data_IF_567260575370
#
_entry.id   IF_567260575370
#
_cell.length_a   1.000
_cell.length_b   1.000
_cell.length_c   1.000
_cell.angle_alpha   90.00
_cell.angle_beta   90.00
_cell.angle_gamma   90.00
#
_symmetry.space_group_name_H-M   'P 1'
#
loop_
_entity.id
_entity.type
_entity.pdbx_description
1 polymer ?
#
# COMPACT_ATOMS: atom_id res chain seq x y z
N UNK A 1 -15.01 -14.67 -22.13
CA UNK A 1 -13.96 -14.57 -21.83
C UNK A 1 -13.67 -16.05 -21.25
N UNK A 2 -12.68 -16.40 -21.62
CA UNK A 2 -12.56 -18.16 -21.97
C UNK A 2 -11.32 -18.50 -20.94
N UNK A 3 -11.74 -19.61 -20.35
CA UNK A 3 -11.62 -20.16 -18.90
C UNK A 3 -9.66 -19.62 -19.06
N UNK A 4 -9.13 -19.51 -19.70
CA UNK A 4 -7.55 -19.32 -19.77
C UNK A 4 -7.34 -17.89 -19.37
N UNK A 5 -8.65 -17.00 -19.89
CA UNK A 5 -8.32 -15.11 -19.74
C UNK A 5 -8.61 -14.84 -18.43
N UNK A 6 -9.22 -16.09 -17.33
CA UNK A 6 -9.53 -15.75 -15.55
C UNK A 6 -8.22 -16.14 -14.87
N UNK A 7 -7.11 -17.10 -15.35
CA UNK A 7 -5.82 -17.27 -14.85
C UNK A 7 -4.73 -16.26 -14.58
N UNK A 8 -4.93 -15.13 -15.74
CA UNK A 8 -3.97 -14.20 -15.29
C UNK A 8 -4.40 -12.82 -14.58
N UNK A 9 -5.84 -12.78 -13.72
CA UNK A 9 -6.07 -11.99 -12.76
C UNK A 9 -5.54 -12.11 -11.71
N UNK A 10 -4.77 -10.92 -10.53
CA UNK A 10 -4.17 -11.36 -9.18
C UNK A 10 -5.01 -11.79 -8.73
N UNK A 11 -4.50 -12.71 -7.45
CA UNK A 11 -5.77 -13.90 -7.19
C UNK A 11 -6.38 -12.85 -6.35
N UNK A 12 -6.21 -11.43 -5.31
CA UNK A 12 -7.06 -10.87 -4.83
C UNK A 12 -8.21 -9.82 -5.46
N UNK A 13 -8.20 -9.68 -7.13
CA UNK A 13 -8.96 -9.55 -7.83
C UNK A 13 -10.02 -10.17 -7.74
N UNK A 14 -10.04 -11.85 -8.20
CA UNK A 14 -10.92 -12.53 -8.09
C UNK A 14 -11.55 -12.66 -6.89
N UNK A 15 -10.44 -12.15 -5.75
CA UNK A 15 -11.37 -12.00 -4.39
C UNK A 15 -12.45 -11.49 -3.93
N UNK A 16 -11.97 -10.45 -4.27
CA UNK A 16 -12.32 -9.11 -3.93
C UNK A 16 -14.37 -8.82 -4.75
N UNK A 17 -14.49 -9.17 -6.01
CA UNK A 17 -15.37 -9.55 -6.76
C UNK A 17 -16.54 -10.65 -6.13
N UNK A 18 -15.80 -11.54 -5.65
CA UNK A 18 -16.88 -12.49 -4.96
C UNK A 18 -17.47 -12.06 -3.46
N UNK A 19 -16.65 -11.20 -2.92
CA UNK A 19 -17.70 -10.87 -1.38
C UNK A 19 -18.39 -9.54 -1.22
N UNK A 20 -18.43 -8.57 -2.50
CA UNK A 20 -19.04 -7.64 -2.62
C UNK A 20 -20.62 -7.79 -3.22
N UNK A 21 -20.70 -8.54 -3.91
CA UNK A 21 -21.78 -9.21 -4.48
C UNK A 21 -22.47 -10.27 -4.23
N UNK A 22 -23.15 -10.70 -3.15
CA UNK A 22 -23.40 -11.79 -2.73
C UNK A 22 -24.77 -11.26 -3.33
N UNK A 23 -25.49 -10.47 -4.39
CA UNK A 23 -26.63 -10.29 -4.79
C UNK A 23 -26.67 -10.07 -6.13
N UNK A 24 -26.85 -10.78 -6.95
CA UNK A 24 -27.72 -10.44 -8.16
C UNK A 24 -25.69 -11.01 -9.51
N UNK A 25 -26.70 -11.84 -10.46
CA UNK A 25 -25.47 -12.12 -11.60
C UNK A 25 -25.87 -11.55 -12.91
N UNK A 26 -26.87 -10.83 -12.87
CA UNK A 26 -27.16 -10.18 -14.33
C UNK A 26 -26.51 -8.89 -14.06
N UNK A 27 -26.08 -8.60 -12.96
CA UNK A 27 -25.32 -6.96 -13.52
C UNK A 27 -24.08 -6.97 -13.70
N UNK A 28 -23.18 -8.18 -13.06
CA UNK A 28 -21.87 -8.94 -13.39
C UNK A 28 -21.41 -8.65 -14.89
N UNK A 29 -22.43 -9.52 -15.88
CA UNK A 29 -21.79 -9.13 -17.24
C UNK A 29 -21.47 -7.74 -17.96
N UNK A 30 -22.67 -6.93 -17.59
CA UNK A 30 -22.19 -5.25 -17.55
C UNK A 30 -21.47 -4.71 -17.19
N UNK A 31 -20.96 -4.64 -15.96
CA UNK A 31 -20.12 -3.69 -14.99
C UNK A 31 -18.63 -4.59 -15.56
N UNK A 32 -18.41 -5.72 -15.36
CA UNK A 32 -17.08 -6.56 -15.96
C UNK A 32 -16.78 -5.76 -17.19
N UNK A 33 -17.68 -6.03 -18.42
CA UNK A 33 -17.13 -5.52 -19.61
C UNK A 33 -17.25 -3.91 -19.39
N UNK A 34 -17.49 -3.12 -18.93
CA UNK A 34 -17.45 -1.71 -18.37
C UNK A 34 -16.01 -1.30 -17.92
N UNK A 35 -15.67 -2.12 -16.98
CA UNK A 35 -13.89 -2.17 -15.91
C UNK A 35 -12.97 -2.64 -16.97
N UNK A 36 -13.22 -4.10 -17.98
CA UNK A 36 -12.51 -4.29 -19.15
C UNK A 36 -12.01 -3.02 -20.27
N UNK A 37 -13.23 -2.52 -20.71
CA UNK A 37 -13.44 -1.68 -21.33
C UNK A 37 -12.46 -0.51 -21.07
N UNK A 38 -12.63 0.40 -19.62
CA UNK A 38 -12.22 1.17 -19.36
C UNK A 38 -10.37 0.52 -18.62
N UNK A 39 -10.30 -0.55 -18.37
CA UNK A 39 -8.31 -0.62 -18.66
C UNK A 39 -7.97 -1.11 -19.93
N UNK A 40 -8.73 -1.24 -20.74
CA UNK A 40 -8.24 -1.53 -22.45
C UNK A 40 -8.25 -0.13 -23.23
N UNK A 41 -9.31 0.83 -22.52
CA UNK A 41 -8.99 2.01 -23.30
C UNK A 41 -7.52 3.05 -22.75
N UNK A 42 -7.30 2.84 -21.33
CA UNK A 42 -6.29 3.85 -21.02
C UNK A 42 -4.90 2.89 -21.44
N UNK A 43 -5.16 1.48 -21.87
CA UNK A 43 -3.76 1.07 -21.70
C UNK A 43 -3.58 1.27 -23.53
N UNK A 44 -4.28 1.72 -24.03
CA UNK A 44 -4.06 2.19 -25.71
C UNK A 44 -2.68 3.27 -25.98
N UNK A 45 -1.68 2.68 -26.02
CA UNK A 45 -0.21 3.17 -26.55
C UNK A 45 -0.81 4.36 -27.16
N UNK A 46 -0.07 5.52 -27.16
CA UNK A 46 0.35 6.18 -28.60
C UNK A 46 1.16 5.94 -29.64
N UNK A 47 0.61 5.52 -30.75
CA UNK A 47 1.31 5.51 -32.06
C UNK A 47 2.79 5.97 -32.01
N UNK A 48 3.80 5.61 -31.79
CA UNK A 48 4.88 6.39 -31.95
C UNK A 48 4.75 6.76 -33.56
N UNK A 49 4.87 7.98 -33.72
CA UNK A 49 5.55 8.52 -34.90
C UNK A 49 6.84 8.37 -35.61
N UNK A 50 7.25 7.81 -36.47
CA UNK A 50 8.43 7.72 -36.95
C UNK A 50 8.96 9.36 -37.70
N UNK A 51 10.36 9.87 -36.99
CA UNK A 51 10.88 10.88 -37.68
C UNK A 51 12.25 10.80 -37.12
N UNK A 52 12.50 10.20 -38.31
CA UNK A 52 14.28 10.18 -38.77
C UNK A 52 14.97 11.72 -38.59
N UNK A 53 15.97 11.35 -37.64
CA UNK A 53 16.62 13.00 -37.56
C UNK A 53 17.86 12.90 -36.75
N UNK A 54 18.90 12.98 -37.70
CA UNK A 54 20.39 13.21 -37.20
C UNK A 54 20.82 14.18 -36.51
N UNK A 55 21.16 14.56 -35.55
CA UNK A 55 21.93 15.74 -35.37
C UNK A 55 22.96 15.28 -34.46
N UNK A 56 24.66 15.91 -34.96
CA UNK A 56 25.56 15.70 -34.60
C UNK A 56 25.65 16.88 -33.12
N UNK A 57 27.48 16.54 -32.74
CA UNK A 57 28.47 16.46 -31.58
C UNK A 57 27.54 18.16 -31.11
N UNK A 58 27.32 18.08 -29.84
CA UNK A 58 27.33 19.39 -28.56
C UNK A 58 27.83 19.38 -27.40
N UNK A 59 29.24 19.55 -27.00
CA UNK A 59 29.41 19.24 -25.85
C UNK A 59 28.54 20.30 -25.14
N UNK A 60 27.74 19.88 -24.08
CA UNK A 60 27.47 20.33 -22.70
C UNK A 60 28.06 20.64 -21.63
N UNK A 61 27.99 21.42 -20.96
CA UNK A 61 28.67 21.84 -19.31
C UNK A 61 28.26 21.28 -18.81
N UNK A 62 29.23 20.40 -17.66
CA UNK A 62 28.73 19.87 -16.89
C UNK A 62 28.39 20.83 -15.71
N UNK A 63 27.76 21.58 -15.11
CA UNK A 63 27.21 22.36 -14.29
C UNK A 63 25.25 22.65 -14.17
N UNK A 64 24.86 21.49 -14.01
CA UNK A 64 23.40 21.66 -13.17
C UNK A 64 23.32 21.05 -12.02
N UNK A 65 23.64 22.22 -10.75
CA UNK A 65 23.29 21.39 -9.42
C UNK A 65 21.81 21.69 -9.39
N UNK A 66 21.56 20.70 -9.82
CA UNK A 66 19.90 20.59 -9.16
C UNK A 66 19.99 20.49 -7.80
N UNK A 67 20.17 21.66 -7.14
CA UNK A 67 19.30 21.70 -5.76
C UNK A 67 18.08 21.36 -5.81
N UNK A 68 17.41 20.39 -5.98
CA UNK A 68 16.01 19.74 -6.31
C UNK A 68 15.86 19.12 -4.74
N UNK A 69 15.80 19.82 -3.44
CA UNK A 69 15.42 19.47 -2.44
C UNK A 69 13.91 19.83 -1.99
N UNK A 70 12.85 18.78 -3.25
CA UNK A 70 11.79 18.28 -3.34
C UNK A 70 11.06 17.85 -1.80
N UNK A 71 9.81 18.85 -1.22
CA UNK A 71 9.20 17.91 -0.06
C UNK A 71 9.12 16.60 -0.53
N UNK A 72 8.73 15.61 0.98
CA UNK A 72 8.13 14.89 0.68
C UNK A 72 6.97 14.35 0.69
N UNK A 73 5.90 13.64 -0.45
CA UNK A 73 4.88 13.93 -0.52
C UNK A 73 3.70 13.80 0.70
N UNK A 74 2.64 14.40 1.14
CA UNK A 74 1.58 14.23 2.02
C UNK A 74 1.20 12.81 1.60
N UNK A 75 0.99 11.55 2.81
CA UNK A 75 0.34 10.40 2.42
C UNK A 75 -1.21 10.52 3.85
N UNK A 76 -1.98 10.66 3.28
CA UNK A 76 -3.16 10.86 4.42
C UNK A 76 -3.31 9.37 5.20
N UNK A 77 -3.00 8.89 4.79
CA UNK A 77 -3.42 7.16 5.46
C UNK A 77 -2.11 6.61 6.28
N UNK A 78 -0.57 7.01 5.95
CA UNK A 78 0.14 7.04 6.71
C UNK A 78 1.45 8.28 6.60
N UNK A 79 0.91 9.27 7.48
CA UNK A 79 1.69 10.80 7.72
C UNK A 79 3.00 10.46 7.99
N UNK A 80 3.79 9.65 8.25
CA UNK A 80 4.96 9.80 8.86
C UNK A 80 5.72 8.49 8.16
N UNK A 81 5.96 8.01 6.94
CA UNK A 81 6.52 6.92 6.02
C UNK A 81 7.82 6.69 7.04
N UNK A 82 8.68 8.13 6.55
CA UNK A 82 10.25 7.73 7.33
C UNK A 82 10.48 7.50 8.81
N UNK A 83 9.24 7.80 9.18
CA UNK A 83 9.79 7.65 11.18
C UNK A 83 9.15 5.68 10.83
N UNK A 84 8.15 5.07 10.27
CA UNK A 84 8.01 3.95 10.34
C UNK A 84 9.07 2.99 9.72
N UNK A 85 9.91 3.55 8.71
CA UNK A 85 10.71 2.98 8.17
C UNK A 85 10.28 2.40 6.80
N UNK A 86 9.24 2.93 6.17
CA UNK A 86 8.67 2.41 5.04
C UNK A 86 9.91 3.20 4.10
N UNK A 87 10.06 4.52 4.39
CA UNK A 87 10.53 5.22 3.07
C UNK A 87 12.07 5.72 3.84
N UNK A 88 13.66 5.90 2.91
CA UNK A 88 14.69 6.05 3.54
C UNK A 88 15.42 7.49 2.42
N UNK A 89 16.27 7.87 3.36
CA UNK A 89 16.97 8.96 2.57
C UNK A 89 18.00 7.67 1.07
N UNK A 90 17.69 8.08 -0.24
CA UNK A 90 18.40 7.59 -0.66
C UNK A 90 18.87 8.12 -1.76
N UNK A 91 20.43 7.67 -2.20
CA UNK A 91 20.30 8.26 -4.06
C UNK A 91 19.71 7.60 -5.42
N UNK A 92 18.98 6.27 -5.10
CA UNK A 92 18.74 5.60 -5.65
C UNK A 92 17.94 6.41 -7.01
N UNK A 93 18.01 5.80 -8.09
CA UNK A 93 17.21 6.28 -9.63
C UNK A 93 15.98 5.74 -9.17
N UNK A 94 14.79 5.89 -9.50
CA UNK A 94 13.80 5.38 -9.24
C UNK A 94 13.48 4.67 -10.81
N UNK A 95 12.79 3.55 -10.36
CA UNK A 95 12.78 2.75 -11.90
C UNK A 95 11.04 3.39 -12.51
N UNK A 96 10.68 4.07 -11.59
CA UNK A 96 9.19 4.67 -12.33
C UNK A 96 9.29 6.16 -13.35
N UNK A 97 9.98 7.03 -12.52
CA UNK A 97 10.35 8.09 -13.23
C UNK A 97 11.89 8.93 -13.66
N UNK A 98 12.33 7.37 -13.49
CA UNK A 98 14.15 8.16 -14.07
C UNK A 98 14.53 9.03 -13.22
N UNK A 99 14.61 9.25 -12.05
CA UNK A 99 15.10 10.70 -11.31
C UNK A 99 15.32 9.89 -10.05
N UNK A 100 16.42 10.57 -9.49
CA UNK A 100 16.98 10.93 -8.28
C UNK A 100 16.50 11.90 -7.63
N UNK A 101 15.61 11.65 -6.55
CA UNK A 101 14.98 12.30 -5.42
C UNK A 101 15.35 12.48 -4.50
N UNK A 102 16.61 12.04 -3.52
CA UNK A 102 16.60 11.92 -2.68
C UNK A 102 16.34 10.56 -1.41
N UNK A 103 14.82 10.06 -1.65
CA UNK A 103 14.15 9.30 -1.25
C UNK A 103 13.85 7.89 -2.17
N UNK A 104 13.51 6.74 -1.00
CA UNK A 104 13.00 5.90 -1.88
C UNK A 104 12.16 4.86 -0.85
N UNK A 105 11.27 4.26 -1.77
CA UNK A 105 10.54 3.25 -0.40
C UNK A 105 10.61 1.70 -0.07
N UNK A 106 11.03 1.25 1.05
CA UNK A 106 11.64 0.16 1.28
C UNK A 106 10.66 -1.28 1.71
N UNK A 107 9.26 -0.81 1.54
CA UNK A 107 8.31 -1.43 1.82
C UNK A 107 8.02 -2.58 1.12
N UNK A 108 6.70 -2.96 1.10
CA UNK A 108 5.79 -4.11 0.05
C UNK A 108 5.53 -4.03 -0.87
N UNK A 109 5.94 -4.33 -1.94
CA UNK A 109 5.44 -4.45 -3.42
C UNK A 109 5.08 -5.30 -3.71
N UNK A 110 3.44 -5.42 -4.28
CA UNK A 110 2.67 -6.22 -5.19
C UNK A 110 2.60 -5.77 -6.65
N UNK A 111 3.13 -6.65 -7.16
CA UNK A 111 3.14 -6.07 -8.58
C UNK A 111 3.00 -7.49 -9.88
N UNK A 112 2.75 -7.08 -11.17
CA UNK A 112 2.03 -8.56 -12.03
C UNK A 112 4.00 -8.69 -12.75
N UNK A 113 4.43 -7.76 -12.92
CA UNK A 113 5.94 -8.24 -13.08
C UNK A 113 7.20 -8.11 -11.92
N UNK A 114 7.73 -8.74 -11.96
CA UNK A 114 8.80 -8.34 -10.92
C UNK A 114 9.15 -7.11 -10.71
N UNK A 115 9.15 -6.22 -9.73
CA UNK A 115 9.92 -5.05 -9.61
C UNK A 115 10.96 -5.50 -8.63
N UNK A 116 12.23 -4.91 -9.17
CA UNK A 116 13.11 -6.25 -8.72
C UNK A 116 14.35 -4.36 -8.05
N UNK A 117 14.06 -3.28 -8.65
CA UNK A 117 14.37 -1.91 -8.28
C UNK A 117 13.20 -1.36 -7.49
N UNK A 118 13.93 0.09 -7.23
CA UNK A 118 13.26 0.54 -6.30
C UNK A 118 12.22 1.94 -6.56
N UNK A 119 11.59 2.19 -6.14
CA UNK A 119 10.34 3.19 -6.23
C UNK A 119 10.22 4.47 -5.77
N UNK A 120 10.26 5.43 -5.87
CA UNK A 120 10.49 6.84 -5.07
C UNK A 120 8.85 7.23 -4.39
N UNK A 121 8.70 7.48 -3.67
CA UNK A 121 7.23 8.37 -2.52
C UNK A 121 6.81 9.15 -3.48
N UNK A 122 6.93 9.90 -4.47
CA UNK A 122 6.55 10.78 -5.43
C UNK A 122 5.68 10.28 -6.17
N UNK A 123 6.06 8.97 -6.90
CA UNK A 123 5.52 8.22 -7.86
C UNK A 123 4.68 7.17 -7.51
N UNK A 124 4.94 6.90 -6.14
CA UNK A 124 3.33 6.07 -4.95
C UNK A 124 2.61 7.22 -5.07
N UNK A 125 2.78 8.54 -4.50
CA UNK A 125 1.96 9.25 -4.27
C UNK A 125 0.83 9.83 -5.54
N UNK A 126 1.85 10.21 -6.51
CA UNK A 126 0.70 10.52 -7.86
C UNK A 126 0.18 9.03 -8.76
N UNK A 127 0.58 7.89 -8.27
CA UNK A 127 -0.11 6.72 -8.80
C UNK A 127 0.79 6.20 -10.19
N UNK A 128 1.41 6.91 -10.55
CA UNK A 128 2.37 6.46 -11.42
C UNK A 128 3.23 5.43 -11.57
N UNK A 129 3.53 4.93 -10.35
CA UNK A 129 3.96 3.59 -10.37
C UNK A 129 2.95 2.61 -10.43
N UNK A 130 1.59 2.30 -10.15
CA UNK A 130 0.48 1.56 -9.95
C UNK A 130 -0.03 1.71 -11.46
N UNK A 131 0.01 2.87 -12.05
CA UNK A 131 -0.29 2.73 -13.49
C UNK A 131 0.81 2.49 -14.19
N UNK A 132 2.09 2.64 -14.01
CA UNK A 132 2.98 1.80 -14.91
C UNK A 132 3.29 0.56 -15.11
N UNK A 133 3.04 0.20 -13.43
CA UNK A 133 3.63 -1.67 -12.82
C UNK A 133 2.27 -2.12 -12.54
N UNK A 134 1.06 -1.43 -12.52
CA UNK A 134 0.04 -2.60 -11.52
C UNK A 134 0.39 -2.73 -10.21
N UNK A 135 1.55 -1.92 -9.72
CA UNK A 135 1.87 -2.14 -8.12
C UNK A 135 0.61 -1.72 -7.10
N UNK A 136 0.43 -2.33 -6.37
CA UNK A 136 -0.06 -2.20 -5.18
C UNK A 136 0.88 -2.10 -3.95
N UNK A 137 0.78 -1.50 -2.66
CA UNK A 137 2.00 -1.12 -1.44
C UNK A 137 1.72 -1.53 -0.41
N UNK A 138 -0.02 -2.18 -0.20
CA UNK A 138 -0.74 -3.06 0.94
C UNK A 138 -1.81 -3.30 0.37
N UNK A 139 -2.77 -4.14 1.70
CA UNK A 139 -3.87 -4.63 1.32
C UNK A 139 -4.91 -3.93 2.25
N UNK A 140 -5.98 -3.47 2.25
CA UNK A 140 -6.88 -3.14 3.09
C UNK A 140 -8.10 -4.10 3.56
N UNK A 141 -8.06 -4.43 4.94
CA UNK A 141 -9.20 -5.17 5.21
C UNK A 141 -10.26 -4.61 5.57
N UNK A 142 -11.60 -5.21 4.86
CA UNK A 142 -12.59 -4.58 4.92
C UNK A 142 -13.22 -4.03 3.91
N UNK A 143 -14.25 -3.54 3.82
CA UNK A 143 -15.61 -3.19 2.88
C UNK A 143 -15.32 -1.47 2.88
N UNK A 144 -14.76 -0.94 1.84
CA UNK A 144 -14.78 0.65 2.29
C UNK A 144 -14.76 1.13 0.39
N UNK A 145 -15.54 2.62 0.23
CA UNK A 145 -15.12 2.77 -1.08
C UNK A 145 -14.41 2.93 -2.26
N UNK A 146 -14.03 2.09 -3.46
CA UNK A 146 -13.20 1.77 -4.21
C UNK A 146 -11.95 3.23 -4.38
N UNK A 147 -12.42 4.33 -4.19
CA UNK A 147 -11.33 5.16 -4.34
C UNK A 147 -10.42 5.53 -2.55
N UNK A 148 -11.06 5.20 -1.92
CA UNK A 148 -10.26 4.79 -0.50
C UNK A 148 -9.28 3.33 -0.46
N UNK A 149 -10.27 2.24 -1.10
CA UNK A 149 -9.01 1.30 -2.04
C UNK A 149 -7.95 1.62 -2.82
N UNK A 150 -7.95 1.96 -3.69
CA UNK A 150 -7.16 2.67 -4.37
C UNK A 150 -6.08 4.00 -3.80
N UNK A 151 -6.41 4.76 -2.77
CA UNK A 151 -5.72 5.81 -2.23
C UNK A 151 -4.59 4.53 -1.70
N UNK A 152 -5.27 3.73 -0.77
CA UNK A 152 -4.09 3.25 0.35
C UNK A 152 -3.77 2.23 -0.33
N UNK A 153 -4.26 1.67 -1.23
CA UNK A 153 -3.10 0.01 -2.14
C UNK A 153 -2.26 0.53 -3.14
N UNK A 154 -2.53 2.06 -3.64
CA UNK A 154 -1.75 2.59 -4.72
C UNK A 154 -0.97 3.62 -4.79
N UNK A 155 -1.32 4.36 -3.93
CA UNK A 155 -1.03 5.53 -3.78
C UNK A 155 -0.36 5.99 -1.93
N UNK A 156 -0.90 5.05 -0.97
CA UNK A 156 0.34 4.84 0.30
C UNK A 156 1.46 3.98 0.21
N UNK A 157 2.26 4.18 0.62
CA UNK A 157 3.57 3.82 1.40
C UNK A 157 2.95 2.43 2.37
N UNK A 158 2.99 1.17 2.14
CA UNK A 158 2.98 0.26 2.64
C UNK A 158 3.71 0.24 3.74
N UNK A 159 3.71 -0.87 4.81
CA UNK A 159 4.80 -0.98 5.81
C UNK A 159 4.89 -2.53 5.60
N UNK A 160 5.95 -2.62 6.59
CA UNK A 160 6.25 -4.27 6.68
C UNK A 160 6.04 -4.82 7.76
N UNK A 161 4.89 -6.30 7.92
CA UNK A 161 4.68 -7.22 8.53
C UNK A 161 5.72 -8.27 9.15
N UNK A 162 5.29 -9.04 10.00
CA UNK A 162 6.03 -10.50 10.11
C UNK A 162 5.11 -11.43 9.87
N UNK A 163 3.36 -11.34 9.13
CA UNK A 163 2.61 -12.00 8.82
C UNK A 163 2.08 -10.70 7.43
N UNK A 164 1.66 -11.52 6.61
CA UNK A 164 0.55 -10.66 5.50
C UNK A 164 -0.02 -9.12 5.89
N UNK A 165 0.48 -8.34 5.69
CA UNK A 165 -0.32 -6.81 6.42
C UNK A 165 -1.73 -6.52 5.88
N UNK A 166 -2.26 -6.25 7.11
CA UNK A 166 -3.33 -5.39 6.85
C UNK A 166 -3.91 -4.12 6.93
N UNK A 167 -4.18 -3.60 6.67
CA UNK A 167 -4.37 -2.21 6.35
C UNK A 167 -5.65 -2.05 6.98
N UNK A 168 -6.37 -1.68 8.34
CA UNK A 168 -7.24 -1.59 9.26
C UNK A 168 -8.27 -0.66 8.50
N UNK A 169 -9.83 -0.73 8.47
CA UNK A 169 -10.55 -0.34 8.12
C UNK A 169 -11.48 0.23 9.26
N UNK A 170 -12.07 1.81 9.21
CA UNK A 170 -13.18 1.86 10.66
C UNK A 170 -13.89 3.37 9.93
N UNK A 171 -15.63 3.24 10.62
CA UNK A 171 -16.19 4.43 9.65
C UNK A 171 -16.26 4.56 8.29
N UNK A 172 -16.47 3.10 8.15
CA UNK A 172 -16.08 3.30 6.30
C UNK A 172 -15.25 3.85 5.86
N UNK A 173 -14.17 3.93 5.78
CA UNK A 173 -13.11 4.39 5.63
C UNK A 173 -11.56 3.91 5.94
N UNK A 174 -10.31 4.14 5.35
CA UNK A 174 -9.04 3.40 6.01
C UNK A 174 -8.74 4.38 7.16
N UNK A 175 -8.39 3.55 7.87
CA UNK A 175 -7.26 4.05 9.24
C UNK A 175 -6.28 4.77 8.50
N UNK A 176 -5.81 5.88 9.40
CA UNK A 176 -4.17 5.80 9.37
C UNK A 176 -3.22 5.34 9.87
N UNK A 177 -2.42 4.72 9.78
CA UNK A 177 -0.69 3.90 9.66
C UNK A 177 -0.50 4.36 10.80
N UNK A 178 -0.25 4.16 11.89
CA UNK A 178 0.39 5.32 13.09
C UNK A 178 1.97 4.54 13.39
N UNK A 179 1.90 3.57 13.17
CA UNK A 179 3.31 2.35 13.34
C UNK A 179 3.47 1.36 13.84
N UNK A 180 4.79 0.79 14.08
CA UNK A 180 4.42 -0.30 14.82
C UNK A 180 4.39 -0.10 15.86
N UNK A 181 4.16 -0.91 17.24
CA UNK A 181 3.44 -0.26 18.13
C UNK A 181 4.11 -1.54 19.36
N UNK A 182 5.20 -1.63 20.78
CA UNK A 182 5.00 -2.73 21.30
C UNK A 182 3.85 -2.39 22.75
N UNK A 183 4.10 -3.05 24.00
CA UNK A 183 2.88 -2.28 24.80
C UNK A 183 3.34 -0.88 25.54
N UNK A 184 4.44 -0.51 25.78
CA UNK A 184 4.09 1.10 25.89
C UNK A 184 3.63 2.02 25.07
N UNK A 185 3.87 1.75 23.36
CA UNK A 185 3.14 2.99 22.56
C UNK A 185 1.53 2.26 22.69
N UNK A 186 0.91 1.45 22.93
CA UNK A 186 -0.43 1.17 23.70
C UNK A 186 -0.86 1.37 24.54
N UNK A 187 -0.61 1.68 25.51
CA UNK A 187 -0.91 1.67 26.81
C UNK A 187 -1.85 2.99 26.93
N UNK A 188 -1.42 3.99 26.14
CA UNK A 188 -2.43 5.15 26.15
C UNK A 188 -3.82 4.86 25.19
N UNK A 189 -4.13 3.65 24.60
CA UNK A 189 -4.97 3.42 23.71
C UNK A 189 -5.76 2.33 24.09
N UNK A 190 -6.73 2.35 25.35
CA UNK A 190 -7.62 1.31 25.22
C UNK A 190 -8.33 0.00 24.73
N UNK A 191 -8.52 1.14 23.54
CA UNK A 191 -9.43 0.44 22.24
C UNK A 191 -8.45 -0.22 21.38
N UNK A 192 -7.17 0.39 21.21
CA UNK A 192 -6.29 -0.57 20.75
C UNK A 192 -5.73 -2.09 21.19
N UNK A 193 -5.66 -1.66 21.93
CA UNK A 193 -5.56 -3.23 23.51
C UNK A 193 -6.89 -4.28 23.42
N UNK A 194 -8.24 -3.62 23.76
CA UNK A 194 -9.33 -4.44 23.29
C UNK A 194 -9.34 -5.41 21.87
N UNK A 195 -8.99 -4.57 20.58
CA UNK A 195 -8.84 -4.89 19.70
C UNK A 195 -7.78 -6.07 19.22
N UNK A 196 -6.51 -5.94 19.55
CA UNK A 196 -5.79 -7.04 19.60
C UNK A 196 -6.29 -8.38 20.80
N UNK A 197 -6.78 -8.15 21.90
CA UNK A 197 -7.67 -8.89 22.95
C UNK A 197 -8.56 -10.20 21.94
N UNK A 198 -9.38 -8.77 21.29
CA UNK A 198 -10.47 -9.64 20.96
C UNK A 198 -10.48 -10.46 19.54
N UNK A 199 -8.68 -9.95 19.06
CA UNK A 199 -8.49 -10.62 17.85
C UNK A 199 -7.72 -12.04 18.54
N UNK A 200 -7.21 -12.29 19.79
CA UNK A 200 -6.40 -13.28 20.77
C UNK A 200 -7.67 -14.46 20.71
N UNK A 201 -8.89 -13.93 21.97
CA UNK A 201 -10.14 -14.77 21.88
C UNK A 201 -10.42 -15.35 20.94
N UNK A 202 -10.61 -14.78 19.47
CA UNK A 202 -10.77 -15.87 18.35
C UNK A 202 -10.25 -17.33 18.36
N UNK A 203 -8.97 -17.81 19.02
CA UNK A 203 -7.99 -18.39 18.64
C UNK A 203 -8.25 -19.13 20.49
N UNK A 204 -9.01 -18.46 20.97
CA UNK A 204 -9.73 -19.27 22.40
C UNK A 204 -8.26 -19.34 23.64
N UNK A 205 -7.88 -18.24 23.39
CA UNK A 205 -6.24 -18.07 24.39
C UNK A 205 -6.66 -17.86 26.06
N UNK A 206 -5.95 -18.80 26.88
CA UNK A 206 -6.04 -18.57 28.32
C UNK A 206 -5.84 -17.10 28.51
N UNK A 207 -6.89 -16.27 29.54
CA UNK A 207 -6.59 -15.00 29.70
C UNK A 207 -4.73 -14.91 30.30
N UNK A 208 -3.91 -15.95 31.07
CA UNK A 208 -3.00 -15.68 31.30
C UNK A 208 -2.14 -15.45 30.16
N UNK A 209 -1.94 -15.98 29.20
CA UNK A 209 -1.66 -15.88 27.84
C UNK A 209 -1.53 -14.92 27.09
N UNK A 210 -2.91 -14.82 27.33
CA UNK A 210 -2.64 -12.93 26.53
C UNK A 210 -2.76 -12.02 27.21
N UNK A 211 -2.09 -12.30 28.55
CA UNK A 211 -1.57 -11.04 29.15
C UNK A 211 -0.12 -10.90 29.12
N UNK A 212 0.47 -12.31 28.66
CA UNK A 212 1.72 -12.79 28.74
C UNK A 212 2.39 -11.94 27.60
N UNK A 213 1.54 -12.10 26.43
CA UNK A 213 1.21 -11.64 24.82
C UNK A 213 1.22 -10.17 25.13
N UNK A 214 0.56 -9.59 25.24
CA UNK A 214 0.45 -8.16 25.42
C UNK A 214 1.28 -7.54 26.06
N UNK A 215 1.80 -8.45 27.06
CA UNK A 215 3.14 -7.77 28.00
C UNK A 215 4.45 -7.75 27.32
N UNK A 216 4.27 -8.82 26.15
CA UNK A 216 5.70 -9.15 25.32
C UNK A 216 5.46 -8.48 24.01
N UNK A 217 4.63 -7.37 23.73
CA UNK A 217 4.85 -6.74 22.44
C UNK A 217 5.83 -5.75 22.50
N UNK A 218 6.78 -5.61 21.43
CA UNK A 218 7.78 -4.87 21.26
C UNK A 218 7.75 -4.08 20.13
N UNK A 219 7.72 -2.94 19.41
CA UNK A 219 7.49 -1.98 18.56
C UNK A 219 9.06 -2.77 17.02
N UNK A 220 10.22 -2.62 18.12
CA UNK A 220 11.70 -3.51 17.26
C UNK A 220 11.60 -5.07 17.43
N UNK A 221 10.64 -5.84 18.07
CA UNK A 221 10.71 -7.11 17.89
C UNK A 221 9.57 -7.74 17.62
N UNK A 222 9.59 -8.74 18.34
CA UNK A 222 8.66 -10.03 17.90
C UNK A 222 7.86 -10.57 19.53
N UNK A 223 6.29 -10.15 19.88
CA UNK A 223 5.78 -9.94 18.70
C UNK A 223 5.40 -8.85 18.86
N UNK A 224 4.73 -8.17 17.60
CA UNK A 224 4.74 -6.79 17.18
C UNK A 224 3.40 -6.58 16.95
N UNK A 225 2.97 -5.20 17.13
CA UNK A 225 1.69 -4.09 17.32
C UNK A 225 1.67 -3.99 15.85
N UNK A 226 0.58 -3.47 15.66
CA UNK A 226 0.26 -2.27 14.15
C UNK A 226 -0.52 -1.37 14.64
N UNK A 227 -0.30 -0.28 15.04
CA UNK A 227 -1.55 0.63 15.46
C UNK A 227 -1.89 1.54 13.97
N UNK A 228 -2.95 2.27 14.34
CA UNK A 228 -4.10 3.09 13.38
C UNK A 228 -4.93 4.12 14.08
N UNK A 229 -5.17 4.59 13.52
CA UNK A 229 -6.10 5.44 13.69
C UNK A 229 -7.53 5.93 13.32
N UNK A 230 -8.77 5.97 13.27
CA UNK A 230 -9.72 6.15 12.57
C UNK A 230 -9.13 7.84 12.11
N UNK A 231 -9.69 7.82 11.17
CA UNK A 231 -9.55 9.32 10.47
C UNK A 231 -10.90 10.55 10.64
N UNK A 232 -12.06 9.35 10.92
CA UNK A 232 -13.33 10.34 10.97
C UNK A 232 -13.65 10.39 12.67
N UNK A 233 -13.31 9.15 13.64
CA UNK A 233 -13.86 9.61 14.83
C UNK A 233 -12.66 9.46 15.89
N UNK A 234 -11.55 9.40 15.10
CA UNK A 234 -9.73 9.42 16.26
C UNK A 234 -10.28 8.14 16.99
N UNK A 235 -10.81 7.02 17.01
CA UNK A 235 -10.75 5.72 18.08
C UNK A 235 -9.53 4.87 17.33
N UNK A 236 -8.30 4.72 18.08
CA UNK A 236 -7.54 3.55 18.27
C UNK A 236 -7.90 2.18 17.66
N UNK A 237 -7.13 1.68 16.45
CA UNK A 237 -7.19 0.31 16.37
C UNK A 237 -5.86 -0.30 16.46
N UNK A 238 -5.54 -1.52 16.60
CA UNK A 238 -4.96 -2.47 16.68
C UNK A 238 -5.23 -3.47 16.52
N UNK A 239 -3.71 -4.48 15.52
CA UNK A 239 -3.46 -6.17 15.81
C UNK A 239 -2.75 -6.33 16.05
N UNK A 240 -2.09 -7.62 16.68
CA UNK A 240 -0.33 -8.12 16.58
C UNK A 240 -0.08 -8.98 15.75
N UNK A 241 1.18 -9.45 15.37
CA UNK A 241 1.66 -10.31 14.95
C UNK A 241 2.49 -10.66 15.09
N UNK A 242 3.50 -12.10 14.64
CA UNK A 242 4.65 -12.69 15.43
C UNK A 242 5.01 -13.65 14.24
N UNK A 243 6.02 -14.02 13.91
CA UNK A 243 6.57 -15.75 13.34
C UNK A 243 5.99 -16.59 13.64
#
# INVERSE_FOLDING_TARGET
MTRHEAEGLPQLARYRLLRAVAHDVADWESAALRWVEAYQLGTRRPTRCRGAGRYAGGRRSLTDTHDDTQALPDFPYHPDPVATGSIAPSDTECICCERVRGFIYLGPVYAVDEIDEELCPWCIADGSAAERFGAQFTEVEGVVPLDTVRAIEQRTPGFSGWQQERWLTHCGDGAIFRGHAGAAELAPHPDAIAAIEADLDRYRRAPAQVDHFMSSLDKDGQPTGYAFECRICGAWLAYADFT
#
